data_IF_435763420414
#
_entry.id   IF_435763420414
#
_cell.length_a   1.000
_cell.length_b   1.000
_cell.length_c   1.000
_cell.angle_alpha   90.00
_cell.angle_beta   90.00
_cell.angle_gamma   90.00
#
_symmetry.space_group_name_H-M   'P 1'
#
loop_
_entity.id
_entity.type
_entity.pdbx_description
1 polymer ?
#
# COMPACT_ATOMS: atom_id res chain seq x y z
N UNK A 1 9.08 -41.59 26.03
CA UNK A 1 8.34 -40.63 26.72
C UNK A 1 8.99 -38.85 26.73
N UNK A 2 8.17 -37.57 26.90
CA UNK A 2 7.01 -37.53 26.33
C UNK A 2 7.20 -36.16 25.80
N UNK A 3 6.84 -35.38 24.46
CA UNK A 3 6.51 -34.20 24.11
C UNK A 3 4.59 -33.96 24.89
N UNK A 4 4.64 -32.58 24.72
CA UNK A 4 4.65 -31.51 24.81
C UNK A 4 4.03 -30.19 25.66
N UNK A 5 4.44 -29.35 25.58
CA UNK A 5 3.10 -27.76 25.91
C UNK A 5 3.55 -26.49 25.49
N UNK A 6 3.42 -25.33 25.19
CA UNK A 6 3.73 -23.92 25.44
C UNK A 6 3.66 -23.32 23.99
N UNK A 7 3.16 -23.78 23.36
CA UNK A 7 2.66 -22.96 21.82
C UNK A 7 2.74 -21.15 22.47
N UNK A 8 3.76 -20.76 21.56
CA UNK A 8 3.85 -19.35 21.22
C UNK A 8 2.48 -19.41 19.99
N UNK A 9 1.38 -18.86 20.37
CA UNK A 9 0.88 -18.90 18.80
C UNK A 9 1.75 -17.44 17.94
N UNK A 10 2.64 -18.13 17.13
CA UNK A 10 2.72 -16.87 16.02
C UNK A 10 1.30 -16.29 15.52
N UNK A 11 1.16 -14.90 15.92
CA UNK A 11 -0.04 -14.38 15.36
C UNK A 11 0.19 -14.38 13.31
N UNK A 12 -0.90 -15.34 13.15
CA UNK A 12 -1.39 -14.97 11.43
C UNK A 12 -0.49 -14.06 10.36
N UNK A 13 0.30 -15.05 10.12
CA UNK A 13 0.28 -14.34 8.79
C UNK A 13 -0.86 -14.33 7.96
N UNK A 14 -0.97 -12.96 7.73
CA UNK A 14 -2.32 -12.60 7.03
C UNK A 14 -2.17 -13.15 5.83
N UNK A 15 -2.57 -14.27 5.67
CA UNK A 15 -2.87 -15.32 4.26
C UNK A 15 -2.25 -14.01 3.44
N UNK A 16 -1.33 -13.97 2.48
CA UNK A 16 -1.83 -13.81 0.86
C UNK A 16 -2.83 -14.45 0.28
N UNK A 17 -3.53 -13.56 0.53
CA UNK A 17 -5.19 -14.45 -0.81
C UNK A 17 -4.23 -14.24 -1.85
N UNK A 18 -4.26 -15.43 -2.92
CA UNK A 18 -4.31 -15.55 -4.04
C UNK A 18 -5.22 -14.62 -4.53
N UNK A 19 -5.59 -13.48 -4.76
CA UNK A 19 -6.82 -12.58 -5.02
C UNK A 19 -6.40 -12.74 -6.56
N UNK A 20 -6.89 -13.31 -7.04
CA UNK A 20 -5.95 -13.61 -8.83
C UNK A 20 -7.54 -13.87 -9.41
N UNK A 21 -8.22 -13.00 -10.00
CA UNK A 21 -9.02 -13.11 -11.11
C UNK A 21 -8.83 -13.27 -12.54
N UNK A 22 -9.60 -13.90 -13.52
CA UNK A 22 -9.40 -13.86 -14.96
C UNK A 22 -9.63 -12.46 -15.43
N UNK A 23 -9.55 -11.17 -15.78
CA UNK A 23 -9.99 -10.64 -16.70
C UNK A 23 -10.53 -10.59 -18.07
N UNK A 24 -11.59 -10.09 -18.60
CA UNK A 24 -11.57 -9.77 -20.07
C UNK A 24 -10.74 -8.76 -20.66
N UNK A 25 -9.84 -9.09 -21.59
CA UNK A 25 -9.18 -7.50 -22.60
C UNK A 25 -10.16 -7.80 -23.68
N UNK A 26 -10.82 -6.37 -23.86
CA UNK A 26 -11.04 -5.91 -24.83
C UNK A 26 -10.54 -4.99 -25.96
N UNK A 27 -11.10 -4.60 -27.45
CA UNK A 27 -11.13 -3.37 -27.62
C UNK A 27 -12.25 -2.23 -27.57
N UNK A 28 -11.54 -0.97 -27.27
CA UNK A 28 -12.99 -0.07 -27.36
C UNK A 28 -12.39 0.71 -28.58
N UNK A 29 -13.14 1.46 -29.50
CA UNK A 29 -12.82 1.98 -31.08
C UNK A 29 -10.99 1.30 -30.91
N UNK A 30 -10.64 2.25 -30.98
CA UNK A 30 -8.88 2.16 -31.23
C UNK A 30 -7.96 1.82 -29.99
N UNK A 31 -8.29 1.68 -28.70
CA UNK A 31 -7.38 1.64 -27.38
C UNK A 31 -8.11 0.17 -26.84
N UNK A 32 -7.27 -0.39 -25.86
CA UNK A 32 -7.17 -1.88 -25.83
C UNK A 32 -7.78 -1.36 -23.99
N UNK A 33 -8.99 -2.59 -23.54
CA UNK A 33 -8.95 -2.10 -22.41
C UNK A 33 -9.14 -3.41 -21.53
N UNK A 34 -9.68 -3.32 -20.16
CA UNK A 34 -9.42 -4.68 -18.93
C UNK A 34 -10.77 -4.22 -18.47
N UNK A 35 -11.42 -5.16 -18.42
CA UNK A 35 -13.04 -5.21 -17.90
C UNK A 35 -12.94 -5.64 -16.09
N UNK A 36 -12.69 -4.86 -15.34
CA UNK A 36 -12.18 -5.11 -13.74
C UNK A 36 -13.74 -5.86 -12.99
N UNK A 37 -13.13 -7.22 -12.90
CA UNK A 37 -13.93 -7.37 -11.75
C UNK A 37 -14.73 -6.48 -10.65
N UNK A 38 -16.13 -7.03 -10.33
CA UNK A 38 -16.52 -5.87 -8.86
C UNK A 38 -15.74 -5.55 -8.03
N UNK A 39 -14.65 -6.24 -7.43
CA UNK A 39 -13.73 -6.55 -6.27
C UNK A 39 -12.73 -5.79 -6.71
N UNK A 40 -12.01 -5.20 -7.74
CA UNK A 40 -11.00 -4.85 -8.53
C UNK A 40 -11.29 -3.14 -8.88
N UNK A 41 -12.76 -2.92 -8.85
CA UNK A 41 -13.03 -1.71 -9.06
C UNK A 41 -12.08 -0.64 -8.21
N UNK A 42 -11.66 0.53 -9.02
CA UNK A 42 -11.08 1.47 -8.06
C UNK A 42 -12.41 2.85 -8.23
N UNK A 43 -12.06 3.55 -7.13
CA UNK A 43 -13.17 4.24 -6.60
C UNK A 43 -13.04 5.48 -7.13
N UNK A 44 -11.87 5.56 -8.15
CA UNK A 44 -11.27 6.61 -8.62
C UNK A 44 -12.14 6.87 -10.09
N UNK A 45 -11.65 7.40 -10.94
CA UNK A 45 -12.11 7.76 -12.78
C UNK A 45 -10.78 7.63 -13.13
N UNK A 46 -9.38 8.33 -12.38
CA UNK A 46 -8.34 8.20 -13.10
C UNK A 46 -7.12 7.35 -12.12
N UNK A 47 -6.16 6.63 -13.38
CA UNK A 47 -5.16 5.63 -12.41
C UNK A 47 -3.91 5.92 -13.26
N UNK A 48 -2.61 5.86 -12.58
CA UNK A 48 -1.33 5.95 -12.30
C UNK A 48 -1.12 4.68 -13.04
N UNK A 49 -0.74 4.46 -14.46
CA UNK A 49 0.04 2.98 -14.85
C UNK A 49 1.09 2.78 -14.91
N UNK A 50 1.94 1.73 -14.43
CA UNK A 50 3.75 1.27 -14.71
C UNK A 50 3.76 0.41 -14.92
N UNK A 51 5.08 -0.04 -16.06
CA UNK A 51 5.24 -1.40 -15.94
C UNK A 51 6.36 -1.87 -15.10
N UNK A 52 6.38 -2.85 -14.74
CA UNK A 52 6.87 -4.00 -13.97
C UNK A 52 7.42 -5.33 -14.34
N UNK A 53 8.47 -4.99 -15.18
CA UNK A 53 8.92 -6.30 -16.44
C UNK A 53 7.46 -6.73 -17.25
N UNK A 54 7.30 -7.59 -17.06
CA UNK A 54 5.82 -7.93 -17.97
C UNK A 54 4.43 -7.69 -17.04
N UNK A 55 4.51 -6.84 -15.92
CA UNK A 55 3.52 -6.50 -15.29
C UNK A 55 3.14 -4.97 -15.46
N UNK A 56 1.79 -5.02 -15.67
CA UNK A 56 1.11 -3.52 -16.03
C UNK A 56 0.84 -3.56 -14.71
N UNK A 57 1.03 -2.49 -13.92
CA UNK A 57 0.58 -1.83 -12.09
C UNK A 57 -0.17 -0.79 -12.60
N UNK A 58 -1.77 -0.83 -12.33
CA UNK A 58 -2.70 0.51 -12.03
C UNK A 58 -2.70 0.64 -10.48
N UNK A 59 -2.44 1.87 -10.33
CA UNK A 59 -2.91 2.43 -8.67
C UNK A 59 -3.67 3.60 -9.39
N UNK A 60 -4.90 3.99 -8.03
CA UNK A 60 -5.34 5.56 -8.38
C UNK A 60 -4.07 6.10 -7.84
N UNK A 61 -5.02 7.03 -9.15
CA UNK A 61 -4.31 8.96 -8.99
C UNK A 61 -5.49 9.86 -8.36
N UNK A 62 -4.51 10.67 -7.31
CA UNK A 62 -5.03 11.41 -6.45
C UNK A 62 -4.94 13.02 -6.46
N UNK A 63 -5.79 13.56 -6.80
CA UNK A 63 -5.49 14.84 -7.40
C UNK A 63 -5.23 15.85 -6.06
N UNK A 64 -5.25 15.79 -5.51
CA UNK A 64 -4.48 16.87 -3.68
C UNK A 64 -4.46 15.67 -2.90
N UNK A 65 -3.64 16.28 -1.72
CA UNK A 65 -3.58 15.46 -0.17
C UNK A 65 -4.89 15.47 0.82
N UNK A 66 -5.92 16.04 0.22
CA UNK A 66 -7.41 16.05 0.78
C UNK A 66 -7.73 14.78 0.26
N UNK A 67 -7.74 14.46 -0.95
CA UNK A 67 -8.24 13.19 -1.64
C UNK A 67 -7.39 11.38 -1.27
N UNK A 68 -5.83 12.41 -1.34
CA UNK A 68 -5.42 11.22 -0.56
C UNK A 68 -5.67 10.46 1.08
N UNK A 69 -5.68 11.48 1.74
CA UNK A 69 -6.01 11.60 3.25
C UNK A 69 -7.36 10.69 3.06
N UNK A 70 -8.43 10.79 2.54
CA UNK A 70 -9.72 10.13 2.57
C UNK A 70 -9.63 8.93 1.90
N UNK A 71 -8.82 8.66 0.98
CA UNK A 71 -8.49 7.20 -0.32
C UNK A 71 -7.73 6.57 -0.09
N UNK A 72 -6.40 7.35 0.06
CA UNK A 72 -5.11 6.68 0.00
C UNK A 72 -4.94 5.95 0.92
N UNK A 73 -4.10 4.76 0.90
CA UNK A 73 -3.41 3.57 1.57
C UNK A 73 -3.34 4.36 2.91
N UNK A 74 -3.92 3.34 4.08
CA UNK A 74 -4.08 3.87 5.62
C UNK A 74 -2.47 3.30 5.93
N UNK A 75 -1.77 3.52 6.97
CA UNK A 75 -1.05 3.00 7.70
C UNK A 75 -1.39 1.63 8.40
N UNK A 76 -0.45 0.27 8.36
CA UNK A 76 -1.20 -0.67 9.11
C UNK A 76 -1.55 -0.30 10.70
N UNK A 77 -2.08 -1.63 11.25
CA UNK A 77 -2.96 -0.86 12.76
C UNK A 77 -1.60 -0.83 13.58
N UNK A 78 -0.90 -2.24 13.17
CA UNK A 78 0.76 -2.44 14.07
C UNK A 78 1.44 -1.05 13.56
N UNK A 79 1.53 -0.38 12.60
CA UNK A 79 2.00 0.98 12.86
C UNK A 79 1.99 1.80 13.74
N UNK A 80 3.41 1.89 14.39
CA UNK A 80 3.52 2.32 15.68
C UNK A 80 3.20 3.90 15.65
N UNK A 81 1.95 4.77 15.50
CA UNK A 81 1.49 6.18 16.19
C UNK A 81 2.71 6.55 16.96
N UNK A 82 3.67 7.56 16.30
CA UNK A 82 4.36 7.75 17.37
C UNK A 82 3.71 8.45 18.32
N UNK A 83 4.33 8.08 20.14
CA UNK A 83 3.93 8.06 20.83
C UNK A 83 4.15 9.63 21.25
N UNK A 84 3.98 10.37 21.78
CA UNK A 84 4.38 11.82 22.33
C UNK A 84 6.34 11.61 23.22
N UNK A 85 6.57 10.44 23.41
CA UNK A 85 7.72 9.39 23.37
C UNK A 85 8.86 9.70 22.73
N UNK A 86 8.21 9.12 21.41
CA UNK A 86 8.48 8.84 20.19
C UNK A 86 9.10 10.38 19.54
N UNK A 87 7.82 11.44 19.65
CA UNK A 87 8.55 12.51 19.34
C UNK A 87 9.49 13.25 20.01
N UNK A 88 10.12 12.77 20.91
CA UNK A 88 11.32 13.31 21.81
C UNK A 88 12.02 12.45 21.37
N UNK A 89 13.04 12.93 20.26
CA UNK A 89 14.42 13.35 19.61
C UNK A 89 14.33 14.48 19.20
N UNK A 90 14.61 15.76 19.94
CA UNK A 90 15.54 16.72 19.19
C UNK A 90 16.83 15.97 19.49
N UNK A 91 16.74 15.29 18.20
CA UNK A 91 18.56 15.05 17.99
C UNK A 91 19.03 16.34 18.16
N UNK A 92 20.24 16.60 18.91
CA UNK A 92 21.46 17.83 18.90
C UNK A 92 20.96 18.65 17.18
N UNK A 93 20.18 19.67 17.37
CA UNK A 93 20.60 20.77 16.34
C UNK A 93 22.42 20.24 15.90
N UNK A 94 22.70 20.27 14.66
CA UNK A 94 24.10 19.89 14.72
C UNK A 94 24.40 21.35 13.85
N UNK A 95 25.39 22.25 14.66
CA UNK A 95 25.51 23.30 14.53
C UNK A 95 26.32 23.61 12.76
N UNK A 96 25.98 23.52 12.01
CA UNK A 96 26.80 23.62 10.97
C UNK A 96 27.59 25.11 11.07
N UNK A 97 28.99 25.17 10.59
CA UNK A 97 29.84 25.76 10.66
C UNK A 97 28.90 27.10 9.11
N UNK A 98 29.13 28.37 9.31
CA UNK A 98 28.90 29.14 8.26
C UNK A 98 29.45 28.70 7.06
N UNK A 99 28.76 28.78 5.85
CA UNK A 99 29.90 28.56 4.75
C UNK A 99 30.87 30.31 4.19
N UNK A 100 32.08 30.12 4.62
CA UNK A 100 33.26 31.30 3.98
C UNK A 100 32.89 32.04 3.04
#
# INVERSE_FOLDING_TARGET
MTRPAGARRLGSKKEERDDRKIARVFMTGRSQAVRLPKEFRFDTDRVLIRREGRHVVLSPMFEDWDDYLKNGARLPDDFEAATPEMRKGELPLEKREPFD
#
